data_IF_678298101656
#
_entry.id   IF_678298101656
#
_cell.length_a   1.000
_cell.length_b   1.000
_cell.length_c   1.000
_cell.angle_alpha   90.00
_cell.angle_beta   90.00
_cell.angle_gamma   90.00
#
_symmetry.space_group_name_H-M   'P 1'
#
loop_
_entity.id
_entity.type
_entity.pdbx_description
1 polymer ?
#
# COMPACT_ATOMS: atom_id res chain seq x y z
N UNK A 1 -39.52 77.28 -17.44
CA UNK A 1 -39.00 77.54 -19.07
C UNK A 1 -38.43 76.73 -19.80
N UNK A 2 -39.57 75.64 -20.49
CA UNK A 2 -39.38 75.38 -21.61
C UNK A 2 -37.72 75.40 -22.67
N UNK A 3 -37.40 74.48 -23.04
CA UNK A 3 -38.15 73.65 -24.32
C UNK A 3 -37.43 72.35 -24.54
N UNK A 4 -37.86 71.33 -24.98
CA UNK A 4 -37.93 70.84 -26.21
C UNK A 4 -36.89 70.04 -27.09
N UNK A 5 -37.17 68.93 -27.42
CA UNK A 5 -36.93 68.32 -28.94
C UNK A 5 -35.48 68.06 -29.66
N UNK A 6 -35.59 66.62 -29.95
CA UNK A 6 -36.49 65.79 -30.77
C UNK A 6 -35.38 65.14 -31.49
N UNK A 7 -35.36 63.82 -31.25
CA UNK A 7 -34.85 62.50 -32.37
C UNK A 7 -33.63 63.09 -33.59
N UNK A 8 -32.81 62.22 -33.67
CA UNK A 8 -32.62 61.29 -35.01
C UNK A 8 -31.70 60.10 -34.88
N UNK A 9 -32.20 58.92 -35.17
CA UNK A 9 -32.02 57.70 -35.71
C UNK A 9 -31.12 57.87 -37.06
N UNK A 10 -29.76 57.08 -36.46
CA UNK A 10 -29.61 56.26 -37.42
C UNK A 10 -28.34 55.62 -37.18
N UNK A 11 -28.45 53.69 -37.63
CA UNK A 11 -28.23 52.75 -37.23
C UNK A 11 -26.86 52.31 -38.22
N UNK A 12 -25.85 52.09 -37.58
CA UNK A 12 -24.92 50.98 -37.82
C UNK A 12 -24.47 49.84 -37.05
N UNK A 13 -25.36 48.91 -37.88
CA UNK A 13 -24.91 47.57 -37.57
C UNK A 13 -23.52 46.70 -37.91
N UNK A 14 -22.68 46.68 -35.86
CA UNK A 14 -21.47 46.20 -36.94
C UNK A 14 -21.60 44.86 -36.07
N UNK A 15 -21.55 43.54 -36.62
CA UNK A 15 -21.53 42.41 -35.99
C UNK A 15 -20.20 42.18 -35.40
N UNK A 16 -20.51 41.92 -34.57
CA UNK A 16 -19.40 41.44 -33.41
C UNK A 16 -20.07 40.02 -33.24
N UNK A 17 -19.08 39.16 -34.43
CA UNK A 17 -19.15 37.66 -34.04
C UNK A 17 -18.11 37.46 -32.76
N UNK A 18 -19.09 37.48 -31.57
CA UNK A 18 -19.02 36.10 -30.71
C UNK A 18 -18.63 34.73 -30.79
N UNK A 19 -17.46 34.52 -31.41
CA UNK A 19 -16.81 33.09 -31.39
C UNK A 19 -17.13 32.57 -29.82
N UNK A 20 -18.16 32.04 -29.41
CA UNK A 20 -18.85 30.91 -28.58
C UNK A 20 -17.63 29.73 -28.95
N UNK A 21 -16.45 29.80 -28.74
CA UNK A 21 -15.58 28.39 -28.53
C UNK A 21 -16.67 27.41 -27.57
N UNK A 22 -17.59 27.11 -28.29
CA UNK A 22 -18.32 25.76 -27.51
C UNK A 22 -16.98 24.76 -27.06
N UNK A 23 -16.36 25.16 -26.35
CA UNK A 23 -15.70 23.51 -25.53
C UNK A 23 -16.77 23.02 -25.12
N UNK A 24 -17.40 21.82 -25.84
CA UNK A 24 -17.70 20.79 -25.94
C UNK A 24 -17.31 20.43 -24.63
N UNK A 25 -17.94 20.75 -23.22
CA UNK A 25 -18.09 19.90 -21.79
C UNK A 25 -19.00 18.53 -22.42
N UNK A 26 -18.12 17.54 -22.44
CA UNK A 26 -18.49 15.99 -22.76
C UNK A 26 -18.98 15.45 -21.23
N UNK A 27 -20.10 16.31 -20.96
CA UNK A 27 -21.06 16.04 -19.65
C UNK A 27 -21.56 14.37 -19.48
N UNK A 28 -20.30 13.53 -19.87
CA UNK A 28 -21.00 12.45 -19.50
C UNK A 28 -20.11 11.89 -17.95
N UNK A 29 -21.35 11.66 -17.33
CA UNK A 29 -21.80 11.40 -15.80
C UNK A 29 -20.45 10.57 -15.18
N UNK A 30 -19.54 11.02 -14.76
CA UNK A 30 -18.18 10.52 -14.00
C UNK A 30 -18.74 9.17 -13.57
N UNK A 31 -18.40 7.75 -13.99
CA UNK A 31 -18.38 6.45 -14.21
C UNK A 31 -18.13 6.07 -12.40
N UNK A 32 -17.43 6.83 -12.30
CA UNK A 32 -16.78 5.92 -10.40
C UNK A 32 -18.21 7.26 -9.36
N UNK A 33 -18.79 7.72 -9.98
CA UNK A 33 -19.98 8.11 -9.09
C UNK A 33 -21.06 7.76 -9.24
N UNK A 34 -21.35 6.64 -10.20
CA UNK A 34 -22.31 6.19 -10.92
C UNK A 34 -22.14 4.87 -10.12
N UNK A 35 -23.41 3.92 -9.92
CA UNK A 35 -23.17 2.74 -9.50
C UNK A 35 -23.23 1.60 -10.81
N UNK A 36 -22.38 0.66 -10.53
CA UNK A 36 -22.29 -0.08 -11.96
C UNK A 36 -23.32 -1.45 -11.91
N UNK A 37 -23.57 -1.28 -13.18
CA UNK A 37 -24.55 -2.25 -13.77
C UNK A 37 -23.87 -3.70 -14.00
N UNK A 38 -22.68 -3.94 -13.82
CA UNK A 38 -21.98 -5.66 -14.22
C UNK A 38 -22.22 -6.51 -13.06
N UNK A 39 -21.72 -7.10 -12.79
CA UNK A 39 -22.18 -8.55 -12.15
C UNK A 39 -21.30 -8.51 -11.37
N UNK A 40 -22.19 -8.67 -9.91
CA UNK A 40 -21.18 -8.22 -8.59
C UNK A 40 -20.77 -6.88 -8.28
N UNK A 41 -21.38 -5.97 -9.05
CA UNK A 41 -20.93 -4.38 -8.49
C UNK A 41 -19.49 -4.03 -9.14
N UNK A 42 -19.00 -4.68 -10.11
CA UNK A 42 -17.44 -4.67 -10.72
C UNK A 42 -17.43 -3.44 -11.66
N UNK A 43 -16.32 -2.38 -11.08
CA UNK A 43 -16.18 -1.71 -11.80
C UNK A 43 -15.97 -1.45 -13.02
N UNK A 44 -16.15 -0.66 -14.34
CA UNK A 44 -16.26 -0.60 -15.60
C UNK A 44 -15.01 0.09 -16.07
N UNK A 45 -13.96 -0.91 -15.88
CA UNK A 45 -12.84 -0.23 -16.14
C UNK A 45 -12.85 0.14 -18.28
N UNK A 46 -14.15 -0.16 -19.11
CA UNK A 46 -13.96 0.28 -20.13
C UNK A 46 -14.63 1.75 -20.05
N UNK A 47 -15.48 2.46 -19.30
CA UNK A 47 -15.34 3.85 -19.23
C UNK A 47 -14.47 4.59 -17.99
N UNK A 48 -14.17 3.96 -17.34
CA UNK A 48 -12.98 4.77 -16.34
C UNK A 48 -12.08 5.20 -16.92
N UNK A 49 -11.82 6.32 -16.76
CA UNK A 49 -10.34 7.00 -17.26
C UNK A 49 -9.44 7.66 -15.96
N UNK A 50 -8.24 7.31 -15.83
CA UNK A 50 -7.88 8.46 -14.68
C UNK A 50 -7.82 9.61 -14.28
N UNK A 51 -8.02 10.28 -15.48
CA UNK A 51 -8.90 11.81 -14.86
C UNK A 51 -9.90 12.13 -14.11
N UNK A 52 -11.05 10.71 -13.79
CA UNK A 52 -12.21 10.61 -13.15
C UNK A 52 -12.00 10.49 -12.05
N UNK A 53 -10.60 9.81 -11.34
CA UNK A 53 -10.78 9.54 -9.92
C UNK A 53 -10.81 10.56 -9.31
N UNK A 54 -9.65 12.05 -9.19
CA UNK A 54 -9.59 12.82 -8.42
C UNK A 54 -10.93 13.66 -8.24
N UNK A 55 -12.04 14.01 -9.16
CA UNK A 55 -12.93 14.87 -9.14
C UNK A 55 -14.33 13.78 -8.48
N UNK A 56 -14.27 12.53 -8.74
CA UNK A 56 -14.56 11.46 -8.06
C UNK A 56 -14.55 11.17 -6.80
N UNK A 57 -13.12 11.63 -6.10
CA UNK A 57 -12.98 11.65 -4.87
C UNK A 57 -13.06 13.00 -3.85
N UNK A 58 -12.96 13.59 -4.11
CA UNK A 58 -13.54 15.27 -3.81
C UNK A 58 -14.83 15.19 -3.86
N UNK A 59 -15.70 14.83 -5.09
CA UNK A 59 -17.27 14.75 -4.80
C UNK A 59 -17.75 13.62 -3.65
N UNK A 60 -17.47 12.49 -3.84
CA UNK A 60 -17.66 11.68 -2.82
C UNK A 60 -16.93 12.06 -1.41
N UNK A 61 -16.33 13.22 -1.43
CA UNK A 61 -15.38 13.52 0.51
C UNK A 61 -16.76 14.41 0.74
N UNK A 62 -17.22 14.88 -0.19
CA UNK A 62 -18.30 16.09 -0.09
C UNK A 62 -19.31 15.34 0.52
N UNK A 63 -19.98 14.42 -0.58
CA UNK A 63 -21.12 13.50 0.19
C UNK A 63 -20.95 12.62 1.89
N UNK A 64 -19.74 12.18 1.74
CA UNK A 64 -19.19 11.77 3.16
C UNK A 64 -19.65 12.74 4.25
N UNK A 65 -18.85 13.91 4.18
CA UNK A 65 -19.09 15.33 4.82
C UNK A 65 -20.31 15.99 4.87
N UNK A 66 -20.71 15.98 4.09
CA UNK A 66 -22.71 15.90 4.52
C UNK A 66 -23.31 14.96 5.18
N UNK A 67 -23.36 13.98 5.10
CA UNK A 67 -23.77 12.68 5.70
C UNK A 67 -23.73 12.54 6.71
N UNK A 68 -22.03 13.26 7.56
CA UNK A 68 -21.37 13.24 8.70
C UNK A 68 -22.21 14.03 9.53
N UNK A 69 -22.07 15.39 8.71
CA UNK A 69 -23.42 16.76 9.23
C UNK A 69 -24.62 16.40 9.81
N UNK A 70 -25.16 15.59 8.72
CA UNK A 70 -26.67 15.23 8.97
C UNK A 70 -26.92 14.39 10.68
N UNK A 71 -25.65 13.48 10.83
CA UNK A 71 -25.63 12.61 11.65
C UNK A 71 -25.42 13.84 12.72
N UNK A 72 -24.42 14.63 13.19
CA UNK A 72 -23.88 15.79 14.26
C UNK A 72 -25.22 16.48 13.99
N UNK A 73 -25.95 16.96 13.25
CA UNK A 73 -27.17 18.12 13.58
C UNK A 73 -28.62 17.46 13.73
N UNK A 74 -28.81 15.80 14.13
CA UNK A 74 -29.67 15.15 13.61
C UNK A 74 -31.01 15.62 15.87
N UNK A 75 -31.50 16.30 15.43
CA UNK A 75 -32.26 16.52 16.89
C UNK A 75 -32.79 15.03 17.66
N UNK A 76 -32.97 14.17 17.22
CA UNK A 76 -33.12 13.01 18.05
C UNK A 76 -32.01 12.38 18.69
N UNK A 77 -32.41 11.91 19.69
CA UNK A 77 -31.78 11.21 20.39
C UNK A 77 -30.98 10.20 19.30
N UNK A 78 -29.45 9.92 20.30
CA UNK A 78 -28.44 9.13 19.86
C UNK A 78 -28.79 7.68 19.67
N UNK A 79 -28.77 7.13 18.50
CA UNK A 79 -29.60 5.52 18.21
C UNK A 79 -28.47 4.78 18.00
N UNK A 80 -28.57 3.43 17.48
CA UNK A 80 -27.41 2.70 17.20
C UNK A 80 -27.40 2.76 15.56
N UNK A 81 -28.91 2.69 15.16
CA UNK A 81 -29.33 3.16 13.91
C UNK A 81 -28.46 4.57 13.57
N UNK A 82 -29.21 5.90 14.11
CA UNK A 82 -28.96 6.90 13.14
C UNK A 82 -27.91 7.87 13.77
N UNK A 83 -27.00 6.93 14.35
CA UNK A 83 -25.58 7.14 14.70
C UNK A 83 -24.59 6.09 14.47
N UNK A 84 -24.70 4.89 14.32
CA UNK A 84 -23.60 4.03 14.27
C UNK A 84 -23.93 3.39 12.72
N UNK A 85 -24.93 2.83 12.45
CA UNK A 85 -25.12 2.27 11.02
C UNK A 85 -25.05 3.86 10.25
N UNK A 86 -25.89 5.03 10.59
CA UNK A 86 -25.39 5.86 9.29
C UNK A 86 -24.06 6.60 9.31
N UNK A 87 -23.35 6.12 10.25
CA UNK A 87 -21.61 6.65 10.18
C UNK A 87 -20.94 5.80 9.00
N UNK A 88 -21.71 4.34 9.01
CA UNK A 88 -20.43 3.42 8.52
C UNK A 88 -20.88 3.31 7.50
N UNK A 89 -22.31 3.61 7.17
CA UNK A 89 -23.17 4.19 5.60
C UNK A 89 -22.61 5.64 4.99
N UNK A 90 -22.00 6.21 5.83
CA UNK A 90 -21.86 7.72 4.91
C UNK A 90 -20.75 7.77 3.89
N UNK A 91 -19.88 6.57 3.93
CA UNK A 91 -18.81 6.66 2.95
C UNK A 91 -18.70 5.82 1.78
N UNK A 92 -19.63 4.93 1.68
CA UNK A 92 -19.34 3.67 0.76
C UNK A 92 -19.22 4.14 -0.63
N UNK A 93 -19.28 5.23 -1.05
CA UNK A 93 -19.28 5.31 -2.74
C UNK A 93 -17.77 5.95 -2.55
N UNK A 94 -17.32 6.88 -0.99
CA UNK A 94 -15.80 7.24 -1.48
C UNK A 94 -14.57 6.12 -0.61
N UNK A 95 -15.20 5.03 -0.39
CA UNK A 95 -14.45 3.65 0.16
C UNK A 95 -14.40 2.98 -1.54
N UNK A 96 -15.42 2.87 -2.19
CA UNK A 96 -15.35 2.29 -3.32
C UNK A 96 -14.74 2.56 -4.74
N UNK A 97 -14.79 4.34 -4.90
CA UNK A 97 -13.58 4.59 -5.18
C UNK A 97 -12.25 4.70 -4.84
N UNK A 98 -12.21 4.99 -3.69
CA UNK A 98 -11.23 5.23 -2.99
C UNK A 98 -10.09 3.70 -3.75
N UNK A 99 -10.71 2.65 -3.31
CA UNK A 99 -9.77 0.80 -3.03
C UNK A 99 -9.86 0.65 -4.84
N UNK A 100 -10.67 1.48 -5.94
CA UNK A 100 -10.23 0.75 -7.24
C UNK A 100 -8.95 1.87 -7.40
N UNK A 101 -8.97 3.12 -7.51
CA UNK A 101 -7.64 3.68 -6.92
C UNK A 101 -6.56 2.96 -6.76
N UNK A 102 -6.30 2.67 -5.24
CA UNK A 102 -5.31 2.00 -4.65
C UNK A 102 -5.04 0.56 -5.56
N UNK A 103 -5.75 -0.30 -5.73
CA UNK A 103 -6.18 -1.19 -6.20
C UNK A 103 -5.20 -1.22 -7.56
N UNK A 104 -5.06 0.14 -8.51
CA UNK A 104 -4.91 0.18 -9.86
C UNK A 104 -2.91 0.27 -9.59
N UNK A 105 -3.00 1.65 -8.30
CA UNK A 105 -1.20 2.35 -8.04
C UNK A 105 -0.72 0.81 -7.64
N UNK A 106 -1.38 -0.03 -6.80
CA UNK A 106 -0.54 -1.47 -6.66
C UNK A 106 -0.06 -2.76 -7.65
N UNK A 107 -1.20 -2.36 -8.79
CA UNK A 107 -1.21 -3.62 -9.66
C UNK A 107 -0.27 -3.16 -10.99
N UNK A 108 -0.85 -1.91 -11.26
CA UNK A 108 -0.41 -1.30 -12.81
C UNK A 108 -0.49 0.40 -12.37
N UNK A 109 0.40 0.66 -12.12
CA UNK A 109 1.07 2.00 -11.57
C UNK A 109 1.51 2.84 -12.80
N UNK A 110 0.74 3.52 -13.68
CA UNK A 110 1.38 4.26 -14.35
C UNK A 110 1.71 5.85 -13.64
N UNK A 111 2.34 6.86 -14.35
CA UNK A 111 2.35 8.14 -14.04
C UNK A 111 1.44 8.50 -13.56
N UNK A 112 -0.07 8.70 -14.35
CA UNK A 112 -1.19 9.77 -13.98
C UNK A 112 -1.87 9.10 -12.98
N UNK A 113 -1.92 7.42 -12.61
CA UNK A 113 -1.79 6.72 -11.45
C UNK A 113 -1.65 7.01 -10.39
N UNK A 114 -0.37 6.97 -10.67
CA UNK A 114 0.61 7.56 -9.36
C UNK A 114 0.32 9.46 -8.81
N UNK A 115 0.13 10.17 -9.86
CA UNK A 115 0.29 11.41 -9.53
C UNK A 115 -1.48 11.53 -8.95
N UNK A 116 -2.40 10.51 -9.54
CA UNK A 116 -3.67 10.69 -8.43
C UNK A 116 -4.00 9.79 -7.36
N UNK A 117 -2.96 9.31 -6.74
CA UNK A 117 -2.77 8.62 -5.86
C UNK A 117 -2.23 9.75 -4.60
N UNK A 118 -0.57 10.48 -4.89
CA UNK A 118 -0.28 11.89 -4.62
C UNK A 118 -1.65 12.44 -3.88
N UNK A 119 -2.06 13.21 -5.20
CA UNK A 119 -3.19 13.99 -4.76
C UNK A 119 -4.09 13.27 -3.76
N UNK A 120 -4.96 12.57 -3.83
CA UNK A 120 -5.69 11.57 -3.48
C UNK A 120 -5.54 11.42 -1.69
N UNK A 121 -4.01 11.05 -1.62
CA UNK A 121 -3.40 10.97 -0.20
C UNK A 121 -3.72 12.11 0.87
N UNK A 122 -3.48 13.22 1.00
CA UNK A 122 -3.65 14.29 1.86
C UNK A 122 -5.24 14.69 1.50
N UNK A 123 -5.78 14.73 0.90
CA UNK A 123 -7.14 14.71 0.77
C UNK A 123 -8.11 13.50 2.15
N UNK A 124 -7.82 12.38 1.56
CA UNK A 124 -8.72 11.00 2.45
C UNK A 124 -7.65 11.47 4.02
N UNK A 125 -6.43 11.87 4.25
CA UNK A 125 -5.95 11.90 5.65
C UNK A 125 -6.45 12.84 6.56
N UNK A 126 -6.69 14.16 5.48
CA UNK A 126 -7.70 15.36 6.35
C UNK A 126 -8.99 15.08 6.10
N UNK A 127 -9.49 14.24 5.31
CA UNK A 127 -10.83 13.87 6.01
C UNK A 127 -11.29 12.66 7.55
N UNK A 128 -10.22 11.93 7.30
CA UNK A 128 -10.13 11.01 8.32
C UNK A 128 -9.44 11.74 9.44
N UNK A 129 -9.08 12.76 9.40
CA UNK A 129 -8.54 13.48 10.56
C UNK A 129 -9.81 14.58 11.62
N UNK A 130 -10.41 14.91 10.09
CA UNK A 130 -11.75 15.61 10.53
C UNK A 130 -12.45 15.21 11.07
N UNK A 131 -13.03 14.01 11.05
CA UNK A 131 -13.68 12.91 11.12
C UNK A 131 -13.76 12.05 12.47
N UNK A 132 -12.17 12.14 12.72
CA UNK A 132 -11.77 11.44 14.06
C UNK A 132 -11.44 12.47 15.33
N UNK A 133 -11.51 13.66 14.74
CA UNK A 133 -11.06 14.25 15.83
C UNK A 133 -12.89 15.47 16.20
N UNK A 134 -13.87 15.37 15.36
CA UNK A 134 -15.16 15.55 15.22
C UNK A 134 -15.61 15.23 16.80
N UNK A 135 -15.25 16.54 17.61
CA UNK A 135 -16.30 16.32 18.97
C UNK A 135 -17.86 16.04 18.84
N UNK A 136 -18.66 16.50 18.56
CA UNK A 136 -19.45 16.06 18.33
C UNK A 136 -20.33 15.05 17.77
N UNK A 137 -19.82 14.54 16.83
CA UNK A 137 -20.14 13.09 16.17
C UNK A 137 -19.40 11.93 17.26
N UNK A 138 -18.07 12.42 17.68
CA UNK A 138 -17.63 11.44 19.24
C UNK A 138 -18.42 11.31 20.63
N UNK A 139 -19.30 12.18 20.69
CA UNK A 139 -20.30 12.53 21.94
C UNK A 139 -21.62 12.01 21.42
N UNK A 140 -21.94 11.70 20.02
CA UNK A 140 -23.02 11.19 19.58
C UNK A 140 -23.02 9.49 19.50
N UNK A 141 -21.42 9.16 19.08
CA UNK A 141 -20.83 7.59 19.01
C UNK A 141 -21.05 7.32 20.73
N UNK A 142 -20.61 7.87 21.71
CA UNK A 142 -20.15 7.91 22.92
C UNK A 142 -20.99 7.52 23.49
N UNK A 143 -22.34 7.88 23.61
CA UNK A 143 -23.93 8.58 23.92
C UNK A 143 -24.33 6.81 23.62
N UNK A 144 -24.54 6.66 22.25
CA UNK A 144 -24.97 4.50 21.74
C UNK A 144 -23.96 4.34 22.42
N UNK A 145 -22.62 4.24 23.01
CA UNK A 145 -22.15 3.01 23.46
C UNK A 145 -22.17 3.07 24.72
N UNK A 146 -22.17 4.32 25.83
CA UNK A 146 -22.62 4.06 27.15
C UNK A 146 -23.85 3.21 27.89
N UNK A 147 -25.31 3.62 26.44
CA UNK A 147 -26.25 3.33 27.09
C UNK A 147 -26.51 1.88 26.56
N UNK A 148 -25.63 1.39 25.81
CA UNK A 148 -25.79 -0.44 25.36
C UNK A 148 -25.03 -0.80 26.23
N UNK A 149 -23.91 -0.39 26.86
CA UNK A 149 -22.81 -1.08 27.94
C UNK A 149 -23.51 -0.81 28.99
N UNK A 150 -24.61 -0.12 29.31
CA UNK A 150 -25.58 0.23 30.52
C UNK A 150 -26.67 -1.11 30.89
N UNK A 151 -27.00 -1.29 29.46
CA UNK A 151 -28.01 -2.04 28.99
C UNK A 151 -27.94 -3.78 28.93
N UNK A 152 -26.65 -3.41 29.35
CA UNK A 152 -26.26 -4.69 29.20
C UNK A 152 -26.48 -6.15 30.01
N UNK A 153 -26.94 -7.18 30.09
CA UNK A 153 -27.08 -8.26 30.84
C UNK A 153 -27.05 -9.66 30.44
N UNK A 154 -26.23 -10.51 30.72
CA UNK A 154 -25.66 -11.58 30.34
C UNK A 154 -24.74 -11.94 28.95
N UNK A 155 -24.11 -10.09 28.81
CA UNK A 155 -23.66 -9.88 27.35
C UNK A 155 -24.14 -10.08 26.33
N UNK A 156 -26.07 -8.97 26.41
CA UNK A 156 -26.37 -8.99 25.72
C UNK A 156 -27.16 -8.01 26.10
N UNK A 157 -27.82 -6.44 25.18
CA UNK A 157 -28.42 -5.55 24.85
C UNK A 157 -30.03 -5.90 24.59
N UNK A 158 -31.33 -5.00 24.76
CA UNK A 158 -31.69 -5.20 24.14
C UNK A 158 -31.92 -3.24 23.01
N UNK A 159 -30.96 -2.97 23.06
CA UNK A 159 -30.84 -1.92 22.49
C UNK A 159 -30.07 -1.55 20.61
N UNK A 160 -29.61 -3.36 20.60
CA UNK A 160 -28.99 -3.86 19.86
C UNK A 160 -29.33 -5.10 18.96
N UNK A 161 -29.02 -5.56 18.02
CA UNK A 161 -29.92 -6.67 17.17
C UNK A 161 -29.23 -8.14 17.57
N UNK A 162 -28.05 -7.58 17.84
CA UNK A 162 -26.73 -9.05 17.87
C UNK A 162 -25.52 -8.96 18.64
N UNK A 163 -24.61 -9.59 18.21
CA UNK A 163 -23.08 -9.70 18.27
C UNK A 163 -22.48 -8.79 17.41
N UNK A 164 -22.87 -8.86 15.96
CA UNK A 164 -22.34 -8.26 15.44
C UNK A 164 -22.61 -6.86 15.45
N UNK A 165 -23.87 -6.34 15.63
CA UNK A 165 -24.22 -4.95 16.40
C UNK A 165 -23.29 -4.79 17.39
N UNK A 166 -23.00 -5.01 18.31
CA UNK A 166 -22.18 -4.89 19.29
C UNK A 166 -20.79 -4.61 19.39
N UNK A 167 -20.39 -5.63 18.00
CA UNK A 167 -19.20 -5.67 17.63
C UNK A 167 -18.69 -4.39 16.86
N UNK A 168 -19.53 -3.90 15.88
CA UNK A 168 -19.58 -2.65 14.84
C UNK A 168 -19.68 -1.31 15.82
N UNK A 169 -20.43 -1.12 17.08
CA UNK A 169 -20.42 -0.07 17.91
C UNK A 169 -19.09 -0.67 18.97
N UNK A 170 -18.84 -1.77 19.14
CA UNK A 170 -17.50 -1.67 20.24
C UNK A 170 -16.02 -1.40 19.33
N UNK A 171 -16.10 -1.32 17.76
CA UNK A 171 -14.95 -0.87 17.09
C UNK A 171 -14.94 0.43 16.60
N UNK A 172 -16.24 0.15 16.34
CA UNK A 172 -16.50 1.96 15.82
C UNK A 172 -16.07 3.32 17.21
N UNK A 173 -16.11 3.00 18.25
CA UNK A 173 -16.11 3.83 19.42
C UNK A 173 -14.60 3.35 19.81
N UNK A 174 -13.92 2.45 19.78
CA UNK A 174 -12.52 2.26 20.16
C UNK A 174 -11.73 3.29 18.53
N UNK A 175 -12.13 3.12 17.67
CA UNK A 175 -11.83 3.46 16.57
C UNK A 175 -11.54 5.05 16.94
N UNK A 176 -12.33 5.75 17.41
CA UNK A 176 -12.13 7.12 17.37
C UNK A 176 -11.72 7.46 18.57
N UNK A 177 -11.39 6.39 19.59
CA UNK A 177 -10.86 6.75 20.96
C UNK A 177 -9.15 6.39 21.05
N UNK A 178 -8.99 5.75 20.17
CA UNK A 178 -7.58 5.19 19.55
C UNK A 178 -7.02 6.27 18.69
N UNK A 179 -7.58 6.65 17.62
CA UNK A 179 -7.37 7.86 16.61
C UNK A 179 -7.15 9.37 17.85
N UNK A 180 -7.39 9.30 19.12
CA UNK A 180 -7.23 10.68 19.77
C UNK A 180 -8.29 11.55 20.27
N UNK A 181 -9.84 10.87 20.00
CA UNK A 181 -10.56 11.36 20.28
C UNK A 181 -11.44 12.27 21.57
N UNK A 182 -10.62 11.69 22.59
CA UNK A 182 -10.20 12.24 24.12
C UNK A 182 -9.18 12.78 24.32
N UNK A 183 -8.41 13.26 23.32
CA UNK A 183 -7.12 14.43 23.80
C UNK A 183 -7.72 15.47 23.95
N UNK A 184 -6.42 16.25 24.11
CA UNK A 184 -6.72 17.75 24.34
C UNK A 184 -6.97 18.53 23.25
N UNK A 185 -7.20 19.83 22.83
CA UNK A 185 -6.99 20.44 21.94
C UNK A 185 -5.30 20.64 20.97
N UNK A 186 -4.66 20.56 22.02
CA UNK A 186 -3.25 20.73 21.77
C UNK A 186 -2.34 19.52 21.28
N UNK A 187 -2.92 18.56 22.00
CA UNK A 187 -2.17 17.31 21.50
C UNK A 187 -3.23 16.69 20.31
N UNK A 188 -4.71 16.86 19.96
CA UNK A 188 -5.47 16.12 18.87
C UNK A 188 -4.89 17.22 17.53
N UNK A 189 -4.25 18.68 17.80
CA UNK A 189 -4.01 19.37 16.87
C UNK A 189 -2.23 18.65 15.98
N UNK A 190 -1.51 18.18 17.12
CA UNK A 190 -0.43 17.67 16.94
C UNK A 190 -0.13 16.57 16.34
N UNK A 191 -1.34 15.56 16.51
CA UNK A 191 -1.92 14.46 16.37
C UNK A 191 -1.91 14.38 14.91
N UNK A 192 -3.07 15.39 14.31
CA UNK A 192 -2.85 15.48 12.98
C UNK A 192 -1.96 15.83 11.90
N UNK A 193 -1.21 17.09 12.71
CA UNK A 193 0.48 16.95 11.79
C UNK A 193 0.84 15.44 11.46
N UNK A 194 1.38 14.90 12.72
CA UNK A 194 2.08 13.46 12.56
C UNK A 194 1.72 12.61 12.03
N UNK A 195 -0.23 12.39 11.44
CA UNK A 195 -0.74 11.75 10.20
C UNK A 195 -0.52 11.77 9.00
N UNK A 196 -0.68 13.48 8.93
CA UNK A 196 -0.39 13.99 7.93
C UNK A 196 1.22 13.91 7.15
N UNK A 197 2.34 14.11 8.09
CA UNK A 197 3.60 14.25 7.78
C UNK A 197 3.82 12.47 7.53
N UNK A 198 3.27 11.42 8.60
CA UNK A 198 3.48 9.92 8.12
C UNK A 198 2.70 9.51 7.00
N UNK A 199 1.67 9.73 6.49
CA UNK A 199 0.86 9.75 5.07
C UNK A 199 2.18 10.36 4.34
N UNK A 200 2.64 11.99 3.66
CA UNK A 200 3.30 12.17 3.33
C UNK A 200 5.11 11.25 3.17
N UNK A 201 5.59 10.84 3.82
CA UNK A 201 6.50 9.73 4.19
C UNK A 201 6.40 9.01 3.93
N UNK A 202 5.11 7.84 3.87
CA UNK A 202 5.01 6.55 3.25
C UNK A 202 4.24 6.90 1.51
N UNK A 203 3.96 7.83 1.33
CA UNK A 203 3.94 8.10 0.11
C UNK A 203 5.65 8.43 -0.84
N UNK A 204 6.36 8.97 -0.18
CA UNK A 204 8.04 9.22 -0.49
C UNK A 204 8.49 8.04 -0.58
N UNK A 205 8.10 7.26 0.59
CA UNK A 205 8.86 5.38 0.52
C UNK A 205 8.16 4.75 -0.52
N UNK A 206 7.12 4.75 -0.60
CA UNK A 206 6.58 3.96 -1.71
C UNK A 206 7.63 4.44 -3.33
N UNK A 207 7.41 5.22 -3.69
CA UNK A 207 8.22 6.51 -4.61
C UNK A 207 9.54 5.90 -4.83
N UNK A 208 10.24 5.95 -4.09
CA UNK A 208 11.52 5.61 -3.93
C UNK A 208 11.44 4.19 -4.23
N UNK A 209 11.12 3.16 -3.50
CA UNK A 209 11.08 1.75 -3.55
C UNK A 209 10.85 1.50 -5.11
N UNK A 210 9.73 2.09 -5.90
CA UNK A 210 9.60 1.88 -6.66
C UNK A 210 10.38 2.13 -7.82
N UNK A 211 11.15 3.90 -7.49
CA UNK A 211 11.96 3.64 -8.56
C UNK A 211 12.83 3.16 -8.63
N UNK A 212 13.89 2.49 -7.03
CA UNK A 212 14.53 1.52 -6.72
C UNK A 212 14.62 0.96 -7.32
N UNK A 213 13.44 -0.26 -7.94
CA UNK A 213 12.80 -1.04 -8.27
C UNK A 213 13.03 -0.88 -9.98
N UNK A 214 12.78 0.00 -10.39
CA UNK A 214 12.72 0.01 -11.69
C UNK A 214 14.33 0.25 -12.25
N UNK A 215 15.36 0.79 -11.49
CA UNK A 215 16.46 0.89 -11.67
C UNK A 215 17.47 -0.36 -11.33
N UNK A 216 16.94 -1.34 -10.67
CA UNK A 216 17.72 -2.38 -10.26
C UNK A 216 17.42 -3.09 -11.53
N UNK A 217 16.53 -3.22 -12.70
CA UNK A 217 16.99 -4.23 -13.57
C UNK A 217 18.06 -4.43 -14.30
N UNK A 218 18.57 -5.85 -14.19
CA UNK A 218 19.91 -6.46 -14.63
C UNK A 218 20.23 -6.82 -16.19
N UNK A 219 21.28 -5.74 -17.08
CA UNK A 219 21.25 -6.23 -18.34
C UNK A 219 22.12 -6.88 -18.60
N UNK A 220 22.01 -7.73 -19.78
CA UNK A 220 22.59 -8.93 -19.70
C UNK A 220 23.28 -8.89 -20.98
N UNK A 221 24.44 -9.33 -21.73
CA UNK A 221 24.79 -8.64 -23.16
C UNK A 221 24.55 -9.89 -24.03
N UNK A 222 24.63 -11.52 -23.59
CA UNK A 222 24.39 -12.58 -24.25
C UNK A 222 23.67 -13.28 -24.05
N UNK A 223 22.86 -14.06 -24.48
CA UNK A 223 22.21 -15.82 -24.30
C UNK A 223 22.74 -16.24 -23.34
N UNK A 224 23.89 -16.56 -23.70
CA UNK A 224 24.76 -17.56 -22.98
C UNK A 224 24.96 -17.50 -21.53
N UNK A 225 24.78 -16.45 -21.48
CA UNK A 225 24.61 -15.60 -19.90
C UNK A 225 23.36 -16.25 -18.99
N UNK A 226 22.39 -16.08 -19.78
CA UNK A 226 21.36 -16.71 -19.42
C UNK A 226 21.10 -18.50 -19.30
N UNK A 227 21.75 -19.09 -19.73
CA UNK A 227 21.96 -20.59 -19.60
C UNK A 227 21.53 -20.84 -18.39
N UNK A 228 20.35 -22.25 -18.39
CA UNK A 228 19.74 -22.56 -17.22
C UNK A 228 17.79 -21.89 -17.33
N UNK A 229 18.11 -20.70 -17.77
CA UNK A 229 16.60 -20.34 -18.13
C UNK A 229 15.54 -21.34 -19.04
N UNK A 230 14.60 -20.92 -19.04
CA UNK A 230 13.37 -22.08 -20.11
C UNK A 230 14.12 -21.03 -21.25
N UNK A 231 13.33 -21.54 -22.65
CA UNK A 231 13.07 -20.21 -23.69
C UNK A 231 12.57 -19.17 -23.64
N UNK A 232 10.91 -19.51 -22.98
CA UNK A 232 10.14 -18.55 -22.56
C UNK A 232 10.66 -17.63 -21.87
N UNK A 233 11.52 -17.67 -21.09
CA UNK A 233 12.02 -16.78 -19.64
C UNK A 233 13.13 -16.00 -20.38
N UNK A 234 13.59 -16.28 -21.39
CA UNK A 234 14.52 -15.75 -22.26
C UNK A 234 13.98 -14.44 -23.19
N UNK A 235 12.75 -15.11 -23.53
CA UNK A 235 11.78 -14.46 -24.79
C UNK A 235 11.39 -13.48 -24.06
N UNK A 236 10.97 -13.49 -22.68
CA UNK A 236 10.61 -12.19 -21.29
C UNK A 236 11.54 -11.42 -21.34
N UNK A 237 13.32 -12.02 -21.16
CA UNK A 237 14.09 -10.92 -20.52
C UNK A 237 14.75 -10.08 -22.49
N UNK A 238 14.35 -11.20 -23.08
CA UNK A 238 14.22 -10.06 -24.35
C UNK A 238 13.06 -8.84 -24.75
N UNK A 239 11.93 -9.24 -24.55
CA UNK A 239 11.12 -8.06 -24.54
C UNK A 239 10.75 -6.69 -23.52
N UNK A 240 11.40 -7.75 -22.12
CA UNK A 240 11.38 -6.34 -20.95
C UNK A 240 12.61 -5.32 -21.60
N UNK A 241 13.81 -6.21 -22.22
CA UNK A 241 14.96 -5.02 -23.06
C UNK A 241 14.63 -4.01 -23.70
N UNK A 242 13.52 -4.65 -24.69
CA UNK A 242 12.89 -3.63 -25.37
C UNK A 242 12.43 -2.69 -25.00
N UNK A 243 11.74 -2.95 -24.66
CA UNK A 243 10.26 -1.95 -23.64
C UNK A 243 11.04 -1.04 -22.23
N UNK A 244 12.46 -1.50 -22.09
CA UNK A 244 13.00 -0.47 -21.27
C UNK A 244 14.31 0.47 -21.66
N UNK A 245 14.13 0.84 -22.99
CA UNK A 245 15.05 1.40 -24.22
C UNK A 245 16.43 0.84 -24.59
N UNK A 246 16.16 -1.05 -24.17
CA UNK A 246 17.38 -1.77 -25.13
C UNK A 246 18.94 -1.28 -24.49
N UNK A 247 19.62 -0.81 -23.54
CA UNK A 247 20.88 -1.21 -23.18
C UNK A 247 21.63 -1.65 -23.61
N UNK A 248 20.97 -3.03 -23.34
CA UNK A 248 21.42 -4.57 -23.99
C UNK A 248 20.29 -5.47 -24.07
N UNK A 249 20.60 -6.39 -25.31
CA UNK A 249 20.34 -7.49 -25.82
C UNK A 249 18.99 -8.18 -24.97
N UNK A 250 19.16 -8.54 -23.62
CA UNK A 250 18.16 -8.95 -22.40
C UNK A 250 18.49 -8.00 -21.34
N UNK A 251 17.41 -7.98 -20.18
CA UNK A 251 17.02 -7.66 -19.30
C UNK A 251 15.97 -8.27 -18.39
N UNK A 252 16.96 -8.27 -17.02
CA UNK A 252 15.91 -9.34 -15.57
C UNK A 252 15.81 -8.61 -14.58
N UNK A 253 14.42 -8.19 -15.19
CA UNK A 253 13.64 -7.10 -14.07
C UNK A 253 13.39 -7.83 -12.57
N UNK A 254 13.55 -6.71 -11.98
CA UNK A 254 13.88 -7.25 -10.14
C UNK A 254 12.07 -7.05 -9.60
N UNK A 255 11.51 -8.03 -9.54
CA UNK A 255 10.29 -8.49 -8.82
C UNK A 255 9.99 -9.18 -8.22
N UNK A 256 9.26 -9.34 -7.04
CA UNK A 256 8.81 -10.34 -5.92
C UNK A 256 8.95 -12.22 -6.74
N UNK A 257 8.15 -11.90 -7.54
CA UNK A 257 7.24 -13.21 -8.27
C UNK A 257 8.47 -13.60 -9.56
N UNK A 258 9.56 -13.24 -9.94
CA UNK A 258 10.17 -13.19 -10.78
C UNK A 258 12.01 -13.56 -10.47
N UNK A 259 11.85 -13.08 -9.34
CA UNK A 259 13.54 -13.53 -9.00
C UNK A 259 13.67 -14.56 -8.15
N UNK A 260 12.99 -15.33 -7.61
CA UNK A 260 13.32 -16.74 -7.15
C UNK A 260 13.17 -17.41 -7.87
N UNK A 261 12.68 -17.58 -9.44
CA UNK A 261 12.60 -18.48 -10.04
C UNK A 261 13.69 -18.14 -11.00
N UNK A 262 14.01 -16.85 -11.22
CA UNK A 262 15.12 -17.05 -11.97
C UNK A 262 16.52 -17.42 -11.27
N UNK A 263 16.83 -16.87 -10.31
CA UNK A 263 17.91 -17.58 -9.09
C UNK A 263 17.92 -19.00 -9.20
N UNK A 264 16.67 -19.62 -9.31
CA UNK A 264 16.78 -21.28 -9.45
C UNK A 264 17.72 -21.69 -10.63
N UNK A 265 17.13 -21.15 -11.29
CA UNK A 265 17.68 -21.69 -12.63
C UNK A 265 18.56 -21.19 -13.87
N UNK A 266 19.10 -20.03 -13.32
CA UNK A 266 20.27 -19.82 -13.59
C UNK A 266 21.55 -20.26 -13.57
N UNK A 267 22.30 -20.68 -14.48
CA UNK A 267 23.76 -21.48 -14.55
C UNK A 267 24.56 -20.70 -14.07
N UNK A 268 24.42 -19.62 -14.48
CA UNK A 268 25.71 -18.33 -14.63
C UNK A 268 25.76 -17.74 -12.99
N UNK A 269 26.57 -17.96 -12.15
CA UNK A 269 26.75 -17.72 -10.95
C UNK A 269 27.09 -16.18 -10.49
N UNK A 270 27.79 -15.82 -11.79
CA UNK A 270 27.97 -14.14 -11.49
C UNK A 270 26.49 -13.48 -11.61
N UNK A 271 25.90 -14.11 -13.00
CA UNK A 271 24.65 -13.35 -12.77
C UNK A 271 23.51 -13.61 -11.88
N UNK A 272 23.64 -14.63 -11.79
CA UNK A 272 22.99 -14.91 -10.13
C UNK A 272 23.25 -14.06 -8.69
N UNK A 273 24.56 -13.43 -8.71
CA UNK A 273 24.95 -12.60 -7.62
C UNK A 273 24.70 -11.39 -8.01
N UNK A 274 24.22 -10.62 -9.52
CA UNK A 274 24.09 -9.32 -9.78
C UNK A 274 22.82 -9.36 -9.28
N UNK A 275 22.03 -10.69 -9.99
CA UNK A 275 20.32 -10.09 -9.56
C UNK A 275 19.79 -10.33 -8.35
N UNK A 276 20.72 -11.41 -7.30
CA UNK A 276 20.68 -10.95 -5.73
C UNK A 276 21.02 -9.89 -5.07
N UNK A 277 22.73 -8.90 -5.69
CA UNK A 277 22.47 -8.17 -5.53
C UNK A 277 21.56 -6.59 -5.49
N UNK A 278 20.99 -6.66 -6.96
CA UNK A 278 20.46 -5.60 -7.24
C UNK A 278 19.03 -5.88 -6.40
N UNK A 279 18.35 -6.97 -6.24
CA UNK A 279 17.41 -7.40 -4.90
C UNK A 279 17.44 -6.51 -3.77
N UNK A 280 18.75 -7.38 -3.27
CA UNK A 280 18.32 -7.04 -1.91
C UNK A 280 19.15 -5.29 -1.43
N UNK A 281 19.82 -4.25 -2.53
CA UNK A 281 20.13 -3.49 -2.27
C UNK A 281 19.11 -2.18 -2.97
N UNK A 282 17.85 -2.60 -3.08
CA UNK A 282 16.97 -1.57 -3.64
C UNK A 282 16.39 -0.88 -2.50
N UNK A 283 17.09 0.89 -2.67
CA UNK A 283 16.69 2.24 -1.62
C UNK A 283 17.11 1.83 -0.08
N UNK A 284 18.22 1.11 -0.28
CA UNK A 284 19.07 0.93 1.00
C UNK A 284 20.25 2.25 1.00
N UNK A 285 20.35 2.75 -0.14
CA UNK A 285 20.74 4.07 0.15
C UNK A 285 22.87 3.66 -0.73
N UNK A 286 23.01 2.63 -1.18
CA UNK A 286 23.98 2.26 -1.88
C UNK A 286 23.52 2.71 -3.29
N UNK A 287 22.20 3.34 -4.13
CA UNK A 287 22.27 3.46 -5.56
C UNK A 287 21.69 5.11 -4.73
N UNK A 288 20.82 5.55 -5.86
CA UNK A 288 20.16 6.71 -6.20
C UNK A 288 18.75 7.06 -5.05
N UNK A 289 18.41 6.29 -4.70
CA UNK A 289 17.64 6.02 -4.27
C UNK A 289 17.41 5.31 -2.57
N UNK A 290 17.30 6.22 -1.14
CA UNK A 290 17.70 6.06 -0.06
C UNK A 290 16.36 6.39 1.08
N UNK A 291 15.62 5.12 1.80
CA UNK A 291 14.72 5.11 2.15
C UNK A 291 14.95 5.22 3.59
N UNK A 292 15.96 5.42 4.24
CA UNK A 292 16.63 4.90 5.99
C UNK A 292 16.39 6.32 6.52
N UNK A 293 16.48 7.33 6.00
CA UNK A 293 15.72 8.97 6.46
C UNK A 293 14.28 8.67 7.05
N UNK A 294 13.72 8.82 5.81
CA UNK A 294 12.21 7.95 5.49
C UNK A 294 11.60 7.51 6.70
N UNK A 295 12.42 6.07 7.03
CA UNK A 295 12.06 5.05 7.79
C UNK A 295 12.39 5.53 9.22
N UNK A 296 13.59 6.30 9.42
CA UNK A 296 13.93 6.60 10.99
C UNK A 296 12.70 8.16 11.29
N UNK A 297 12.48 8.73 10.47
CA UNK A 297 11.16 10.40 11.00
C UNK A 297 9.75 9.38 10.83
N UNK A 298 9.60 8.26 10.54
CA UNK A 298 8.30 7.71 10.25
C UNK A 298 8.12 7.23 12.14
N UNK A 299 9.37 6.41 12.13
CA UNK A 299 9.66 5.54 13.12
C UNK A 299 9.29 6.44 14.33
N UNK A 300 10.28 7.61 14.66
CA UNK A 300 10.70 8.75 15.41
C UNK A 300 8.84 9.46 15.85
N UNK A 301 7.77 10.29 14.76
CA UNK A 301 6.72 10.34 14.71
C UNK A 301 5.79 8.86 15.28
N UNK A 302 5.62 7.90 14.98
CA UNK A 302 5.11 6.90 15.71
C UNK A 302 5.27 6.83 17.17
N UNK A 303 6.61 7.00 17.63
CA UNK A 303 6.60 7.49 19.09
C UNK A 303 6.21 8.29 19.74
N UNK A 304 5.80 9.23 18.85
CA UNK A 304 5.40 10.46 19.57
C UNK A 304 3.92 10.74 19.79
N UNK A 305 3.48 9.52 18.55
CA UNK A 305 1.89 9.49 18.65
C UNK A 305 1.92 8.14 19.88
N UNK A 306 2.67 7.53 19.92
CA UNK A 306 2.16 6.56 21.43
C UNK A 306 2.10 7.00 22.40
N UNK A 307 3.19 8.25 22.18
CA UNK A 307 3.92 8.61 23.89
C UNK A 307 2.20 9.85 23.88
N UNK A 308 1.46 10.47 22.99
CA UNK A 308 0.29 11.79 23.53
C UNK A 308 -0.46 10.33 23.76
N UNK A 309 -1.00 9.19 23.04
CA UNK A 309 -1.76 8.53 23.20
C UNK A 309 -1.75 7.72 24.93
N UNK A 310 -0.86 7.68 25.40
CA UNK A 310 -0.45 7.58 26.83
C UNK A 310 0.63 6.57 26.79
N UNK A 311 0.73 5.78 25.89
CA UNK A 311 1.85 4.30 25.90
C UNK A 311 2.96 4.44 25.87
N UNK A 312 3.89 3.14 26.43
CA UNK A 312 5.21 3.22 26.88
C UNK A 312 6.39 3.39 25.30
N UNK A 313 5.29 2.88 24.03
CA UNK A 313 6.01 2.76 22.91
C UNK A 313 4.81 2.64 21.41
N UNK A 314 5.44 2.83 20.63
CA UNK A 314 4.56 2.24 19.66
C UNK A 314 3.84 0.99 19.55
N UNK A 315 5.12 0.01 19.58
CA UNK A 315 4.52 -1.01 19.51
C UNK A 315 2.93 -2.09 20.52
N UNK A 316 3.29 -1.32 22.09
CA UNK A 316 1.78 -1.19 22.89
C UNK A 316 0.95 -0.89 22.04
N UNK A 317 1.12 0.51 21.65
CA UNK A 317 -0.16 1.16 21.21
C UNK A 317 -0.55 0.23 20.02
N UNK A 318 0.12 -0.31 18.80
CA UNK A 318 -0.61 -1.09 17.53
C UNK A 318 -0.84 -2.20 17.60
N UNK A 319 -0.67 -2.65 19.28
CA UNK A 319 -0.85 -4.37 19.65
C UNK A 319 -2.64 -4.37 20.26
N UNK A 320 -2.58 -3.52 20.50
CA UNK A 320 -3.20 -3.41 21.70
C UNK A 320 -4.88 -3.91 20.98
N UNK A 321 -4.94 -3.33 20.04
CA UNK A 321 -6.43 -3.87 19.23
C UNK A 321 -5.90 -5.23 17.95
N UNK A 322 -4.98 -5.92 18.64
CA UNK A 322 -4.97 -7.16 18.19
C UNK A 322 -5.36 -8.09 17.99
N UNK A 323 -5.10 -9.54 17.55
CA UNK A 323 -4.77 -10.63 17.81
C UNK A 323 -3.89 -11.14 19.14
N UNK A 324 -2.78 -10.39 19.10
CA UNK A 324 -1.78 -10.70 19.96
C UNK A 324 -2.20 -10.02 21.18
N UNK A 325 -2.33 -8.89 21.37
CA UNK A 325 -2.80 -7.74 22.54
C UNK A 325 -1.14 -7.25 22.87
N UNK A 326 -0.31 -7.30 23.00
CA UNK A 326 1.05 -7.30 23.73
C UNK A 326 2.49 -7.36 22.63
N UNK A 327 3.29 -7.04 23.00
CA UNK A 327 4.64 -7.03 22.38
C UNK A 327 5.11 -8.27 23.32
N UNK A 328 4.88 -8.88 24.56
CA UNK A 328 5.17 -9.94 24.76
C UNK A 328 4.39 -11.40 24.16
N UNK A 329 3.43 -11.33 24.22
CA UNK A 329 2.81 -12.12 23.32
C UNK A 329 3.51 -12.31 21.89
N UNK A 330 3.73 -11.55 21.25
CA UNK A 330 4.52 -11.08 19.80
C UNK A 330 5.50 -12.51 20.05
N UNK A 331 6.16 -11.47 21.08
CA UNK A 331 7.93 -12.70 21.53
C UNK A 331 8.12 -13.43 21.85
N UNK A 332 7.02 -13.97 22.65
CA UNK A 332 6.62 -15.26 23.43
C UNK A 332 6.39 -16.14 22.02
N UNK A 333 5.64 -15.55 20.46
CA UNK A 333 5.06 -16.01 19.69
C UNK A 333 6.48 -16.46 18.92
N UNK A 334 7.35 -15.66 18.39
CA UNK A 334 8.32 -15.59 17.69
C UNK A 334 9.21 -16.54 18.43
N UNK A 335 9.48 -16.68 19.40
CA UNK A 335 10.77 -17.31 20.20
C UNK A 335 10.21 -18.90 19.76
N UNK A 336 9.14 -19.34 20.11
CA UNK A 336 8.78 -20.26 19.99
C UNK A 336 8.92 -21.01 18.57
N UNK A 337 8.41 -20.20 17.58
CA UNK A 337 8.45 -20.48 16.09
C UNK A 337 10.55 -20.74 16.05
N UNK A 338 11.10 -19.62 16.57
CA UNK A 338 12.79 -19.74 15.98
C UNK A 338 12.90 -20.68 16.58
N UNK A 339 12.66 -21.36 18.10
CA UNK A 339 13.64 -22.43 18.79
C UNK A 339 12.93 -24.09 17.67
N UNK A 340 11.77 -23.81 17.22
CA UNK A 340 10.77 -25.07 16.59
C UNK A 340 11.59 -25.05 15.40
N UNK A 341 11.37 -23.70 14.23
CA UNK A 341 12.52 -23.97 13.09
C UNK A 341 13.54 -23.89 12.58
N UNK A 342 14.67 -23.30 13.27
CA UNK A 342 16.02 -22.99 12.91
C UNK A 342 16.48 -24.29 13.05
N UNK A 343 16.71 -25.79 13.96
CA UNK A 343 17.45 -26.75 13.91
C UNK A 343 16.74 -27.42 12.57
N UNK A 344 16.12 -27.08 11.87
CA UNK A 344 15.07 -28.01 10.52
C UNK A 344 15.53 -26.84 9.60
N UNK A 345 15.62 -25.36 9.21
CA UNK A 345 16.28 -24.86 8.56
C UNK A 345 17.79 -25.07 8.29
N UNK A 346 18.54 -24.97 9.62
CA UNK A 346 19.63 -25.50 9.51
C UNK A 346 20.37 -26.62 8.93
N UNK A 347 19.39 -27.84 9.21
CA UNK A 347 19.70 -29.03 8.58
C UNK A 347 18.90 -29.28 7.31
N UNK A 348 18.26 -28.59 6.69
CA UNK A 348 18.17 -27.91 5.14
C UNK A 348 19.34 -27.52 4.51
N UNK A 349 19.78 -25.90 5.49
CA UNK A 349 21.05 -25.83 4.56
C UNK A 349 21.97 -26.60 4.60
N UNK A 350 22.45 -27.23 5.44
CA UNK A 350 23.75 -28.25 5.52
C UNK A 350 23.50 -29.22 4.54
N UNK A 351 22.20 -29.42 3.55
CA UNK A 351 22.03 -30.86 2.99
C UNK A 351 22.39 -30.23 1.69
N UNK A 352 21.68 -28.47 1.34
CA UNK A 352 22.04 -28.02 0.37
C UNK A 352 23.39 -27.82 0.05
N UNK A 353 24.01 -27.87 1.16
CA UNK A 353 25.57 -27.36 1.06
C UNK A 353 26.23 -28.70 0.72
N UNK A 354 25.98 -29.75 1.28
CA UNK A 354 26.93 -30.90 1.33
C UNK A 354 26.29 -31.24 -0.65
N UNK A 355 24.78 -31.29 -0.98
CA UNK A 355 24.56 -31.41 -2.56
C UNK A 355 25.96 -30.42 -2.89
N UNK A 356 25.98 -29.28 -3.10
CA UNK A 356 26.35 -27.95 -3.48
C UNK A 356 28.00 -28.78 -4.07
N UNK A 357 28.66 -28.93 -2.61
CA UNK A 357 30.41 -29.62 -2.71
C UNK A 357 30.30 -30.92 -3.38
N UNK A 358 29.22 -31.41 -3.38
CA UNK A 358 29.57 -32.70 -4.15
C UNK A 358 29.18 -32.56 -5.50
N UNK A 359 28.37 -31.75 -6.19
CA UNK A 359 28.24 -31.25 -7.64
C UNK A 359 28.80 -30.60 -8.00
N UNK A 360 29.17 -29.65 -7.42
CA UNK A 360 30.11 -28.10 -7.43
C UNK A 360 31.10 -27.50 -7.13
N UNK A 361 31.86 -28.37 -6.26
CA UNK A 361 33.01 -28.04 -5.22
C UNK A 361 33.62 -27.01 -5.66
N UNK A 362 34.08 -26.42 -6.98
CA UNK A 362 34.77 -25.12 -7.11
C UNK A 362 34.51 -23.63 -6.73
N UNK A 363 33.14 -23.62 -6.16
CA UNK A 363 32.80 -22.54 -5.71
C UNK A 363 32.92 -22.60 -4.72
N UNK A 364 33.11 -23.32 -3.96
CA UNK A 364 34.09 -23.02 -2.62
C UNK A 364 35.65 -22.89 -2.47
N UNK A 365 36.27 -23.35 -3.35
CA UNK A 365 37.55 -22.69 -3.88
C UNK A 365 37.74 -21.47 -3.52
N UNK A 366 37.41 -20.61 -3.86
CA UNK A 366 37.77 -19.29 -4.61
C UNK A 366 36.78 -18.11 -3.72
N UNK A 367 36.75 -18.51 -2.57
CA UNK A 367 35.67 -17.53 -1.14
C UNK A 367 36.80 -16.91 -0.18
N UNK A 368 37.41 -15.82 -0.77
CA UNK A 368 38.05 -15.25 0.79
C UNK A 368 36.97 -14.13 0.71
N UNK A 369 36.43 -14.27 1.91
CA UNK A 369 35.51 -12.76 2.87
C UNK A 369 36.69 -12.33 4.12
N UNK A 370 37.09 -10.76 3.73
CA UNK A 370 37.19 -9.74 4.42
C UNK A 370 36.23 -9.99 5.74
N UNK A 371 36.87 -10.27 6.93
CA UNK A 371 35.95 -10.17 7.97
C UNK A 371 36.60 -9.46 9.15
N UNK A 372 36.25 -8.37 9.25
CA UNK A 372 37.48 -7.78 10.58
C UNK A 372 38.62 -7.45 9.93
N UNK A 373 38.69 -7.01 8.94
CA UNK A 373 40.26 -6.99 8.28
C UNK A 373 41.05 -7.98 7.91
N UNK A 374 40.42 -9.37 8.22
CA UNK A 374 41.17 -9.89 8.40
C UNK A 374 40.46 -10.84 6.97
N UNK A 375 41.49 -11.88 6.34
CA UNK A 375 41.05 -12.68 5.35
C UNK A 375 40.34 -13.89 5.75
N UNK A 376 39.53 -14.20 5.87
CA UNK A 376 38.87 -15.87 6.14
C UNK A 376 38.76 -17.06 4.82
N UNK A 377 38.65 -17.76 4.75
CA UNK A 377 37.90 -18.49 3.83
C UNK A 377 36.77 -19.13 4.49
N UNK A 378 35.64 -18.32 3.67
CA UNK A 378 34.14 -18.50 4.40
C UNK A 378 33.93 -19.84 3.45
N UNK A 379 34.42 -20.99 3.70
CA UNK A 379 33.42 -22.65 3.29
C UNK A 379 32.04 -22.13 3.22
N UNK A 380 31.06 -21.44 2.82
CA UNK A 380 29.78 -21.47 3.29
C UNK A 380 29.07 -21.47 2.03
N UNK A 381 28.18 -21.89 1.70
CA UNK A 381 27.20 -21.41 0.55
C UNK A 381 26.59 -19.71 -0.25
N UNK A 382 26.82 -19.08 -0.53
CA UNK A 382 26.10 -18.15 -0.63
C UNK A 382 25.18 -17.42 -0.68
N UNK A 383 24.49 -16.53 -0.62
CA UNK A 383 22.84 -16.63 -0.14
C UNK A 383 22.17 -16.76 -1.74
N UNK A 384 22.79 -16.17 -3.04
CA UNK A 384 22.65 -16.40 -4.26
C UNK A 384 22.34 -17.40 -4.79
N UNK A 385 23.28 -18.93 -4.31
CA UNK A 385 23.60 -20.36 -4.63
C UNK A 385 22.16 -20.76 -4.00
N UNK A 386 21.91 -20.79 -3.02
CA UNK A 386 20.82 -21.13 -2.42
C UNK A 386 19.68 -22.01 -3.13
N UNK A 387 18.98 -21.08 -3.72
CA UNK A 387 17.98 -21.24 -4.49
C UNK A 387 18.14 -22.40 -5.48
N UNK A 388 19.23 -22.09 -6.19
CA UNK A 388 19.74 -22.99 -7.41
C UNK A 388 20.45 -23.95 -7.51
N UNK A 389 20.92 -24.57 -6.24
CA UNK A 389 21.53 -25.70 -5.32
C UNK A 389 19.94 -26.60 -4.67
N UNK A 390 19.55 -25.74 -4.05
CA UNK A 390 18.05 -26.61 -3.59
C UNK A 390 17.25 -27.00 -4.73
N UNK A 391 16.96 -26.30 -5.56
CA UNK A 391 16.29 -26.49 -6.82
C UNK A 391 16.72 -27.90 -7.71
N UNK A 392 18.11 -27.95 -8.00
CA UNK A 392 18.92 -28.99 -8.47
C UNK A 392 18.56 -29.55 -7.47
N UNK A 393 18.52 -29.95 -6.16
CA UNK A 393 19.09 -31.01 -5.28
C UNK A 393 17.16 -31.96 -4.94
N UNK A 394 16.54 -30.47 -4.86
CA UNK A 394 14.79 -31.51 -4.89
C UNK A 394 14.52 -32.28 -6.75
N UNK A 395 14.82 -31.54 -7.40
CA UNK A 395 15.00 -32.13 -9.05
C UNK A 395 15.69 -33.47 -9.00
N UNK A 396 16.78 -34.22 -8.47
CA UNK A 396 17.52 -34.98 -8.24
C UNK A 396 16.76 -35.95 -7.55
N UNK A 397 16.13 -35.63 -6.22
CA UNK A 397 15.77 -36.50 -5.10
C UNK A 397 14.34 -37.07 -5.78
N UNK A 398 13.23 -35.68 -6.15
CA UNK A 398 11.65 -36.02 -6.17
C UNK A 398 12.03 -36.27 -7.77
N UNK A 399 13.04 -36.47 -8.77
CA UNK A 399 12.73 -36.49 -9.79
C UNK A 399 11.37 -35.84 -11.06
N UNK A 400 10.88 -34.44 -10.18
CA UNK A 400 9.84 -33.29 -10.58
C UNK A 400 10.23 -32.54 -10.48
N UNK A 401 9.99 -31.77 -12.00
CA UNK A 401 10.97 -29.67 -12.03
C UNK A 401 9.63 -29.08 -11.64
N UNK A 402 9.38 -28.38 -11.10
CA UNK A 402 8.48 -27.24 -11.08
C UNK A 402 7.65 -27.20 -12.59
N UNK A 403 8.55 -26.83 -13.47
CA UNK A 403 7.70 -27.18 -14.92
C UNK A 403 6.76 -27.98 -14.99
N UNK A 404 6.93 -29.52 -14.73
CA UNK A 404 5.80 -30.43 -14.71
C UNK A 404 4.78 -30.50 -13.86
N UNK A 405 4.89 -29.43 -12.92
CA UNK A 405 3.26 -29.31 -11.99
C UNK A 405 2.94 -27.91 -12.68
N UNK A 406 3.52 -27.28 -13.64
CA UNK A 406 2.42 -26.32 -14.15
C UNK A 406 1.04 -26.39 -15.15
N UNK A 407 0.30 -26.02 -15.16
CA UNK A 407 -0.59 -26.09 -15.90
C UNK A 407 -0.56 -26.01 -17.60
#
# INVERSE_FOLDING_TARGET
MNLTNTLLTVGLASGMMLLTACRGNDTSANPLLEDSTLPYGAPDFSRIKTADYLPAIRTAIAEKRENIQKIVDNPEPATFENTIVAFEESGVRLERIVNVLYALASADKTPEIAEAEKEATPLLTDLDNELMFNKQLFERIKTVYDAVQSSMVNGQSSMVNGPEDLKLLDETYKRFVRAGALLSDEDAERMKQINLRIADLQQQWGDALQAATNDAAVWVSSVEELAGLSEADIAQCKEDAESRGGKAPYCIVIVNTTQQAILASLDNRDLRRRVYEASIHRADGTGQHNTFAICTEIARLRAEQAKIMGYQNYAEYSLENTMAKTPDAVYSFLRQLISDYTPKADAETRAIEEYARRTDPQIFNNQSSMVNGQSSMVNKLEPYDRFYYSAKMKKELLQISDDEVKP
#
